data_IF_277681193239
#
_entry.id   IF_277681193239
#
_cell.length_a   1.000
_cell.length_b   1.000
_cell.length_c   1.000
_cell.angle_alpha   90.00
_cell.angle_beta   90.00
_cell.angle_gamma   90.00
#
_symmetry.space_group_name_H-M   'P 1'
#
loop_
_entity.id
_entity.type
_entity.pdbx_description
1 polymer ?
#
# COMPACT_ATOMS: atom_id res chain seq x y z
N UNK A 1 -42.35 -30.83 -18.11
CA UNK A 1 -40.74 -30.82 -17.86
C UNK A 1 -40.55 -29.32 -17.21
N UNK A 2 -39.88 -28.76 -16.26
CA UNK A 2 -39.98 -27.76 -15.74
C UNK A 2 -37.93 -27.47 -15.66
N UNK A 3 -37.86 -26.70 -16.72
CA UNK A 3 -36.19 -25.97 -16.71
C UNK A 3 -36.12 -25.11 -15.86
N UNK A 4 -34.86 -25.74 -14.90
CA UNK A 4 -34.62 -25.27 -13.51
C UNK A 4 -33.64 -23.84 -13.93
N UNK A 5 -34.33 -22.40 -14.33
CA UNK A 5 -32.81 -21.92 -14.31
C UNK A 5 -31.60 -21.42 -13.28
N UNK A 6 -30.39 -21.40 -13.65
CA UNK A 6 -29.53 -21.86 -13.66
C UNK A 6 -29.25 -20.17 -12.86
N UNK A 7 -28.59 -19.83 -11.42
CA UNK A 7 -28.58 -18.58 -11.22
C UNK A 7 -27.16 -18.17 -11.74
N UNK A 8 -27.13 -16.84 -12.40
CA UNK A 8 -26.12 -16.26 -12.84
C UNK A 8 -25.35 -15.69 -11.72
N UNK A 9 -24.69 -16.33 -11.55
CA UNK A 9 -23.42 -15.92 -10.37
C UNK A 9 -23.02 -14.13 -10.87
N UNK A 10 -22.93 -13.47 -10.08
CA UNK A 10 -22.00 -12.09 -9.99
C UNK A 10 -20.90 -12.04 -9.89
N UNK A 11 -20.52 -12.04 -11.21
CA UNK A 11 -19.02 -11.91 -11.49
C UNK A 11 -18.42 -10.24 -10.78
N UNK A 12 -17.79 -10.57 -9.71
CA UNK A 12 -17.08 -9.05 -9.27
C UNK A 12 -15.85 -9.06 -10.09
N UNK A 13 -15.73 -7.49 -11.14
CA UNK A 13 -15.04 -7.47 -11.77
C UNK A 13 -13.90 -7.22 -10.40
N UNK A 14 -12.52 -7.45 -10.19
CA UNK A 14 -11.86 -6.85 -9.72
C UNK A 14 -10.55 -5.69 -10.22
N UNK A 15 -11.23 -4.90 -10.49
CA UNK A 15 -10.55 -3.97 -11.16
C UNK A 15 -10.62 -2.17 -10.77
N UNK A 16 -10.74 -1.97 -9.94
CA UNK A 16 -10.74 -0.06 -9.81
C UNK A 16 -9.62 0.41 -8.93
N UNK A 17 -8.80 -0.44 -8.17
CA UNK A 17 -8.08 0.22 -6.87
C UNK A 17 -6.60 -0.24 -7.48
N UNK A 18 -6.28 0.13 -8.55
CA UNK A 18 -4.92 -0.43 -8.94
C UNK A 18 -3.44 0.75 -8.53
N UNK A 19 -3.74 1.46 -7.41
CA UNK A 19 -2.64 2.37 -7.03
C UNK A 19 -1.78 1.27 -5.83
N UNK A 20 -0.69 1.58 -5.73
CA UNK A 20 0.33 0.82 -5.23
C UNK A 20 0.06 0.72 -3.52
N UNK A 21 -0.87 1.77 -2.71
CA UNK A 21 -1.43 1.54 -1.40
C UNK A 21 -2.47 0.23 -1.69
N UNK A 22 -3.31 0.31 -2.76
CA UNK A 22 -4.48 -0.69 -2.71
C UNK A 22 -3.93 -1.99 -3.03
N UNK A 23 -2.74 -2.61 -3.87
CA UNK A 23 -1.70 -3.63 -3.76
C UNK A 23 -1.44 -4.04 -2.94
N UNK A 24 -0.49 -3.30 -1.78
CA UNK A 24 -0.34 -3.77 -0.05
C UNK A 24 -2.21 -4.15 0.92
N UNK A 25 -2.70 -3.80 0.69
CA UNK A 25 -4.21 -3.78 0.97
C UNK A 25 -5.17 -4.66 1.00
N UNK A 26 -4.69 -5.09 -0.29
CA UNK A 26 -5.22 -6.32 -1.36
C UNK A 26 -4.49 -7.54 -0.84
N UNK A 27 -3.08 -7.57 -0.48
CA UNK A 27 -2.37 -8.19 -0.66
C UNK A 27 -2.42 -8.82 1.18
N UNK A 28 -2.54 -7.81 2.06
CA UNK A 28 -2.50 -8.02 3.36
C UNK A 28 -4.07 -8.76 3.53
N UNK A 29 -5.08 -8.41 3.12
CA UNK A 29 -6.27 -9.11 3.50
C UNK A 29 -6.34 -10.36 2.59
N UNK A 30 -5.68 -10.63 1.92
CA UNK A 30 -6.15 -12.00 0.94
C UNK A 30 -4.69 -12.66 1.33
N UNK A 31 -3.88 -12.72 2.36
CA UNK A 31 -3.32 -13.32 3.51
C UNK A 31 -4.02 -14.24 4.81
N UNK A 32 -5.34 -13.16 5.17
CA UNK A 32 -6.36 -13.78 5.89
C UNK A 32 -7.07 -14.89 5.38
N UNK A 33 -7.10 -15.01 3.77
CA UNK A 33 -7.79 -16.25 3.64
C UNK A 33 -6.87 -16.88 2.90
N UNK A 34 -7.37 -17.99 3.90
CA UNK A 34 -6.17 -19.68 3.11
C UNK A 34 -6.84 -19.64 1.71
N UNK A 35 -5.62 -19.85 0.71
CA UNK A 35 -5.29 -20.29 -0.34
C UNK A 35 -4.70 -19.22 -1.91
N UNK A 36 -4.40 -18.37 -2.09
CA UNK A 36 -3.84 -17.63 -2.98
C UNK A 36 -2.39 -17.08 -2.90
N UNK A 37 -1.93 -17.59 -2.13
CA UNK A 37 -0.23 -17.68 -2.69
C UNK A 37 0.48 -16.65 -3.35
N UNK A 38 0.27 -16.99 -4.35
CA UNK A 38 0.73 -16.95 -6.00
C UNK A 38 0.26 -15.25 -5.76
N UNK A 39 -1.11 -14.83 -6.12
CA UNK A 39 -1.72 -13.99 -5.96
C UNK A 39 -0.87 -12.71 -5.10
N UNK A 40 -0.67 -12.85 -3.59
CA UNK A 40 -0.18 -12.08 -2.26
C UNK A 40 0.90 -11.88 -2.79
N UNK A 41 1.92 -12.99 -3.38
CA UNK A 41 3.15 -12.32 -4.10
C UNK A 41 3.35 -11.51 -5.25
N UNK A 42 2.39 -11.49 -5.83
CA UNK A 42 2.61 -11.21 -7.33
C UNK A 42 2.12 -9.29 -6.50
N UNK A 43 1.19 -9.50 -5.94
CA UNK A 43 0.82 -7.91 -5.47
C UNK A 43 1.97 -7.24 -4.67
N UNK A 44 2.24 -7.84 -3.90
CA UNK A 44 3.31 -7.40 -2.89
C UNK A 44 4.57 -7.09 -4.56
N UNK A 45 4.96 -7.95 -5.08
CA UNK A 45 5.93 -7.43 -5.79
C UNK A 45 5.53 -6.07 -6.93
N UNK A 46 4.81 -6.17 -7.15
CA UNK A 46 3.77 -4.93 -7.94
C UNK A 46 3.66 -3.75 -7.08
N UNK A 47 3.51 -3.58 -5.87
CA UNK A 47 3.47 -2.66 -4.96
C UNK A 47 4.67 -2.24 -5.05
N UNK A 48 5.67 -3.03 -4.93
CA UNK A 48 6.96 -2.62 -5.02
C UNK A 48 7.76 -1.70 -5.74
N UNK A 49 7.59 -2.65 -6.85
CA UNK A 49 7.60 -2.18 -8.29
C UNK A 49 7.34 -0.54 -8.58
N UNK A 50 6.60 -0.36 -7.68
CA UNK A 50 5.36 1.09 -7.97
C UNK A 50 6.16 2.36 -6.74
N UNK A 51 7.03 1.91 -5.91
CA UNK A 51 7.74 2.34 -5.09
C UNK A 51 8.53 3.66 -5.59
N UNK A 52 9.36 3.08 -6.72
CA UNK A 52 10.63 4.13 -7.03
C UNK A 52 9.84 5.35 -7.80
N UNK A 53 8.59 5.14 -8.56
CA UNK A 53 8.43 6.65 -8.91
C UNK A 53 7.35 7.39 -8.18
N UNK A 54 6.96 6.73 -7.06
CA UNK A 54 6.12 6.99 -6.20
C UNK A 54 7.03 7.81 -4.83
N UNK A 55 8.55 7.56 -4.89
CA UNK A 55 9.19 8.02 -4.13
C UNK A 55 9.59 9.15 -4.65
N UNK A 56 10.19 9.57 -6.22
CA UNK A 56 10.50 10.39 -6.52
C UNK A 56 9.61 11.34 -6.61
N UNK A 57 8.12 11.19 -6.83
CA UNK A 57 7.47 12.39 -6.72
C UNK A 57 7.21 12.91 -5.52
N UNK A 58 7.12 11.97 -4.59
CA UNK A 58 6.94 13.21 -3.04
C UNK A 58 8.27 13.31 -2.80
N UNK A 59 9.91 13.24 -3.52
CA UNK A 59 10.90 13.85 -3.07
C UNK A 59 10.50 15.30 -3.95
N UNK A 60 10.13 15.36 -4.90
CA UNK A 60 10.11 16.93 -5.67
C UNK A 60 9.14 17.43 -4.69
N UNK A 61 7.86 17.13 -4.29
CA UNK A 61 6.90 17.92 -3.59
C UNK A 61 7.86 18.37 -2.24
N UNK A 62 8.79 17.54 -1.45
CA UNK A 62 9.63 17.93 -0.22
C UNK A 62 10.44 18.41 -0.43
N UNK A 63 11.08 18.88 -1.83
CA UNK A 63 12.12 20.28 -1.54
C UNK A 63 11.60 21.47 -1.73
N UNK A 64 10.33 21.69 -2.02
CA UNK A 64 9.59 23.44 -1.83
C UNK A 64 8.71 23.32 -0.30
N UNK A 65 9.05 22.29 0.67
CA UNK A 65 8.40 22.77 1.82
C UNK A 65 8.90 23.17 2.88
N UNK A 66 8.09 23.81 3.90
CA UNK A 66 8.76 25.14 4.66
C UNK A 66 9.55 23.78 5.83
N UNK A 67 9.99 24.59 6.54
CA UNK A 67 10.68 23.97 7.48
C UNK A 67 10.34 22.76 8.56
N UNK A 68 8.88 23.65 9.14
CA UNK A 68 7.87 22.37 10.36
C UNK A 68 7.20 22.08 9.27
N UNK A 69 6.37 21.70 8.13
CA UNK A 69 5.98 20.73 7.06
C UNK A 69 7.22 19.87 6.93
N UNK A 70 8.40 20.17 6.55
CA UNK A 70 9.47 19.31 5.98
C UNK A 70 9.71 18.32 7.35
N UNK A 71 9.58 18.34 8.21
CA UNK A 71 9.50 17.93 9.53
C UNK A 71 8.22 16.67 9.64
N UNK A 72 7.73 16.42 9.09
CA UNK A 72 6.16 15.66 8.97
C UNK A 72 6.59 15.54 7.83
N UNK A 73 7.23 15.46 6.52
CA UNK A 73 7.41 14.56 5.66
C UNK A 73 8.46 13.88 5.64
N UNK A 74 9.77 14.60 6.53
CA UNK A 74 10.39 13.10 6.99
C UNK A 74 10.21 12.28 7.52
N UNK A 75 9.16 12.31 8.53
CA UNK A 75 8.42 10.95 9.29
C UNK A 75 7.67 10.35 8.37
N UNK A 76 6.76 10.80 7.48
CA UNK A 76 5.90 10.39 6.19
C UNK A 76 7.17 9.80 5.70
N UNK A 77 8.32 9.61 5.10
CA UNK A 77 9.03 9.20 4.36
C UNK A 77 9.63 8.27 4.96
N UNK A 78 10.17 8.26 6.23
CA UNK A 78 10.77 6.97 7.30
C UNK A 78 9.61 5.90 7.33
N UNK A 79 8.54 6.33 7.48
CA UNK A 79 7.47 5.37 7.60
C UNK A 79 7.30 4.40 6.65
N UNK A 80 7.29 5.67 5.28
CA UNK A 80 7.04 4.64 3.71
C UNK A 80 8.38 3.80 3.94
N UNK A 81 9.78 4.41 3.77
CA UNK A 81 10.94 3.43 4.15
C UNK A 81 10.77 2.08 4.83
N UNK A 82 10.44 2.59 6.25
CA UNK A 82 9.98 1.39 6.92
C UNK A 82 9.13 0.18 6.41
N UNK A 83 7.69 0.68 5.42
CA UNK A 83 7.13 -0.20 5.15
C UNK A 83 7.42 -0.80 3.99
N UNK A 84 8.14 -0.44 2.77
CA UNK A 84 8.87 -1.14 2.09
C UNK A 84 10.15 -2.11 2.33
N UNK A 85 10.79 -1.93 3.38
CA UNK A 85 11.58 -2.83 3.91
C UNK A 85 10.66 -4.14 4.76
N UNK A 86 9.84 -3.57 5.02
CA UNK A 86 8.64 -4.94 5.52
C UNK A 86 7.90 -5.89 4.28
N UNK A 87 7.66 -5.21 3.24
CA UNK A 87 7.39 -5.92 2.31
C UNK A 87 8.15 -6.47 1.68
N UNK A 88 9.70 -5.98 1.22
CA UNK A 88 10.50 -6.66 0.59
C UNK A 88 10.93 -7.90 1.07
N UNK A 89 10.91 -7.97 2.78
CA UNK A 89 11.15 -8.98 3.94
C UNK A 89 9.74 -10.25 3.78
N UNK A 90 8.88 -9.43 3.46
CA UNK A 90 7.53 -10.78 3.30
C UNK A 90 7.79 -11.07 2.11
N UNK A 91 8.44 -10.35 0.66
CA UNK A 91 8.39 -11.05 -0.58
C UNK A 91 9.15 -12.17 -0.40
N UNK A 92 10.42 -11.56 0.18
CA UNK A 92 11.79 -12.43 0.10
C UNK A 92 11.35 -13.79 0.95
N UNK A 93 11.15 -13.91 1.74
CA UNK A 93 10.50 -14.88 3.00
C UNK A 93 9.44 -15.73 2.05
N UNK A 94 8.31 -15.29 1.34
CA UNK A 94 7.33 -16.17 0.58
C UNK A 94 8.22 -17.08 -0.29
N UNK A 95 9.38 -15.82 -1.29
CA UNK A 95 9.71 -16.67 -2.09
C UNK A 95 10.69 -17.76 -1.57
N UNK A 96 11.59 -17.85 -0.16
CA UNK A 96 12.50 -18.87 0.34
C UNK A 96 11.22 -20.08 1.08
N UNK A 97 9.95 -20.10 0.27
CA UNK A 97 9.30 -20.77 1.17
C UNK A 97 8.51 -20.65 2.42
N UNK A 98 8.82 -19.35 3.19
CA UNK A 98 9.00 -19.49 4.25
C UNK A 98 7.25 -18.36 4.50
N UNK A 99 6.04 -18.88 4.27
CA UNK A 99 5.16 -18.16 4.02
C UNK A 99 4.34 -17.12 5.65
N UNK A 100 5.03 -18.35 6.36
CA UNK A 100 4.46 -18.01 7.61
C UNK A 100 5.35 -16.38 8.53
N UNK A 101 6.36 -16.44 8.08
CA UNK A 101 7.24 -15.16 8.46
C UNK A 101 7.18 -14.34 7.20
N UNK A 102 6.80 -14.38 6.03
CA UNK A 102 6.33 -13.65 5.26
C UNK A 102 5.03 -12.86 5.94
N UNK A 103 3.89 -13.34 6.30
CA UNK A 103 2.92 -12.78 6.81
C UNK A 103 3.35 -12.04 8.18
N UNK A 104 4.12 -12.10 9.17
CA UNK A 104 4.46 -10.93 10.01
C UNK A 104 5.08 -10.10 9.33
N UNK A 105 5.71 -10.16 8.65
CA UNK A 105 6.52 -9.41 8.12
C UNK A 105 5.41 -7.95 7.06
N UNK A 106 4.54 -8.61 6.48
CA UNK A 106 3.28 -8.35 5.67
C UNK A 106 2.64 -7.06 6.79
N UNK A 107 2.29 -7.90 8.37
CA UNK A 107 1.20 -6.96 9.46
C UNK A 107 2.11 -5.99 9.79
N UNK A 108 3.94 -6.02 9.96
CA UNK A 108 4.97 -4.91 10.13
C UNK A 108 4.52 -3.60 9.23
N UNK A 109 4.52 -3.92 7.90
CA UNK A 109 4.35 -3.20 6.89
C UNK A 109 2.97 -2.50 6.94
N UNK A 110 2.13 -3.25 6.65
CA UNK A 110 0.68 -2.60 7.22
C UNK A 110 0.47 -1.92 8.60
N UNK A 111 0.85 -2.15 9.17
CA UNK A 111 1.57 -0.71 10.63
C UNK A 111 1.69 0.47 10.11
N UNK A 112 2.98 0.27 9.27
CA UNK A 112 3.73 0.81 8.68
C UNK A 112 3.02 1.93 7.97
N UNK A 113 1.85 1.50 6.88
CA UNK A 113 1.23 2.17 5.63
C UNK A 113 0.29 2.89 6.56
N UNK A 114 -0.24 2.72 7.70
CA UNK A 114 -1.15 3.05 8.83
C UNK A 114 -0.69 4.35 9.41
N UNK A 115 0.54 4.39 9.77
CA UNK A 115 1.31 5.40 10.61
C UNK A 115 1.37 6.57 9.39
N UNK A 116 1.78 6.21 8.10
CA UNK A 116 1.98 6.59 6.82
C UNK A 116 0.92 7.46 6.64
N UNK A 117 -0.08 6.62 6.31
CA UNK A 117 -1.74 7.35 5.95
C UNK A 117 -2.21 8.06 6.90
N UNK A 118 -1.89 8.28 8.21
CA UNK A 118 -2.06 9.14 9.38
C UNK A 118 -1.27 10.43 9.44
N UNK A 119 -0.06 10.51 8.77
CA UNK A 119 0.94 11.39 8.72
C UNK A 119 1.02 12.50 7.42
N UNK A 120 0.34 11.52 6.60
CA UNK A 120 0.36 12.29 4.87
C UNK A 120 -1.10 12.87 4.67
N UNK A 121 -2.33 12.24 5.64
CA UNK A 121 -3.60 12.56 5.54
C UNK A 121 -3.29 14.34 6.51
N UNK A 122 -2.28 13.92 7.74
CA UNK A 122 -2.19 15.06 8.58
C UNK A 122 -1.80 16.16 7.65
N UNK A 123 -0.57 16.34 7.39
CA UNK A 123 -0.14 17.15 6.03
C UNK A 123 -1.32 17.87 5.07
N UNK A 124 -1.97 17.12 4.03
CA UNK A 124 -2.71 17.21 3.47
C UNK A 124 -3.88 17.96 3.92
N UNK A 125 -4.51 17.35 5.16
CA UNK A 125 -5.98 18.30 5.29
C UNK A 125 -5.63 19.25 6.66
N UNK A 126 -4.64 19.19 7.35
CA UNK A 126 -4.46 19.96 8.61
C UNK A 126 -3.60 20.95 8.13
N UNK A 127 -2.41 20.97 7.18
CA UNK A 127 -1.15 22.00 7.21
C UNK A 127 -1.51 22.72 5.47
N UNK A 128 -3.16 22.22 5.21
CA UNK A 128 -3.33 22.22 3.77
C UNK A 128 -1.92 22.84 2.61
N UNK A 129 -1.09 21.94 2.73
CA UNK A 129 -0.12 21.13 1.77
C UNK A 129 -0.37 21.35 0.57
N UNK A 130 -0.40 22.23 -0.90
CA UNK A 130 -0.65 22.17 -2.35
C UNK A 130 -2.38 23.43 -2.07
N UNK A 131 -3.00 23.93 -1.15
CA UNK A 131 -3.88 24.57 -1.33
C UNK A 131 -3.15 25.83 -1.95
N UNK A 132 -4.11 26.27 -2.86
CA UNK A 132 -3.67 28.05 -3.36
C UNK A 132 -4.85 28.50 -2.39
N UNK A 133 -4.34 29.63 -1.84
CA UNK A 133 -5.21 30.60 -1.69
C UNK A 133 -5.91 31.05 -2.53
N UNK A 134 -7.20 31.17 -2.63
CA UNK A 134 -8.28 31.65 -3.61
C UNK A 134 -8.03 33.25 -3.49
N UNK A 135 -7.08 33.23 -4.56
CA UNK A 135 -7.21 35.05 -4.67
C UNK A 135 -8.43 35.62 -5.09
#
# INVERSE_FOLDING_TARGET
>A
ARRRGSPRGHRVHPGRDLGPIGCWRSAAVRDVVPGNRRATTTLTAVGLAGVAPAAMAGWADWADLPPDQARVGLAHAASNAAAVVCYAASLASRLQGRPAKGRLWSLGGLAAVAVTGALGGHVAYRQAVGAHPAT
#
